data_IF_700560223567
#
_entry.id   IF_700560223567
#
_cell.length_a   1.000
_cell.length_b   1.000
_cell.length_c   1.000
_cell.angle_alpha   90.00
_cell.angle_beta   90.00
_cell.angle_gamma   90.00
#
_symmetry.space_group_name_H-M   'P 1'
#
loop_
_entity.id
_entity.type
_entity.pdbx_description
1 polymer ?
#
# COMPACT_ATOMS: atom_id res chain seq x y z
N UNK A 1 2.46 7.91 -18.43
CA UNK A 1 1.70 7.23 -17.32
C UNK A 1 2.29 7.84 -16.06
N UNK A 2 0.95 8.09 -15.06
CA UNK A 2 1.73 9.17 -14.32
C UNK A 2 1.73 7.98 -12.92
N UNK A 3 2.13 8.67 -11.58
CA UNK A 3 2.12 7.94 -9.98
C UNK A 3 1.20 8.78 -9.64
N UNK A 4 -0.34 8.53 -8.85
CA UNK A 4 -0.62 8.85 -7.69
C UNK A 4 0.00 9.24 -6.41
N UNK A 5 1.20 8.44 -6.84
CA UNK A 5 1.88 7.72 -4.97
C UNK A 5 3.50 7.48 -5.20
N UNK A 6 4.04 7.99 -4.44
CA UNK A 6 5.68 7.95 -4.75
C UNK A 6 6.27 7.01 -3.43
N UNK A 7 7.21 6.43 -4.10
CA UNK A 7 8.11 5.39 -2.36
C UNK A 7 8.16 6.24 -1.69
N UNK A 8 8.48 5.69 -0.59
CA UNK A 8 8.03 7.01 0.66
C UNK A 8 6.83 7.43 1.49
N UNK A 9 5.82 7.68 0.38
CA UNK A 9 4.69 8.67 1.07
C UNK A 9 4.03 7.84 2.33
N UNK A 10 3.33 8.28 2.70
CA UNK A 10 2.11 7.23 4.12
C UNK A 10 0.69 7.39 3.41
N UNK A 11 0.40 6.37 3.16
CA UNK A 11 -0.99 6.43 3.01
C UNK A 11 -1.80 5.60 3.85
N UNK A 12 -3.27 5.81 3.16
CA UNK A 12 -4.21 5.03 4.23
C UNK A 12 -4.90 4.20 3.14
N UNK A 13 -5.51 3.18 3.68
CA UNK A 13 -6.41 2.28 2.99
C UNK A 13 -7.93 2.60 2.77
N UNK A 14 -8.28 2.88 1.89
CA UNK A 14 -9.54 3.68 1.69
C UNK A 14 -10.52 2.40 1.19
N UNK A 15 -10.18 1.24 0.64
CA UNK A 15 -11.19 0.41 0.40
C UNK A 15 -11.55 -0.09 1.37
N UNK A 16 -12.62 -1.96 0.75
CA UNK A 16 -13.62 -2.68 1.67
C UNK A 16 -12.63 -3.27 2.52
N UNK A 17 -12.84 -3.42 3.91
CA UNK A 17 -11.98 -4.61 4.44
C UNK A 17 -12.17 -5.68 3.76
N UNK A 18 -10.78 -6.72 3.84
CA UNK A 18 -10.58 -8.08 3.18
C UNK A 18 -9.37 -8.40 3.33
N UNK A 19 -9.50 -9.51 3.41
CA UNK A 19 -8.02 -10.57 3.65
C UNK A 19 -7.05 -10.45 2.71
N UNK A 20 -5.93 -10.59 3.01
CA UNK A 20 -4.74 -10.50 2.21
C UNK A 20 -4.41 -12.03 2.77
N UNK A 21 -3.47 -12.98 1.45
CA UNK A 21 -2.92 -14.05 1.65
C UNK A 21 -1.80 -13.97 1.29
N UNK A 22 -0.98 -13.81 2.26
CA UNK A 22 0.86 -13.38 2.23
C UNK A 22 1.47 -14.87 2.11
N UNK A 23 2.09 -15.50 0.76
CA UNK A 23 2.48 -16.52 0.53
C UNK A 23 3.88 -17.19 1.49
N UNK A 24 4.69 -15.87 1.46
CA UNK A 24 5.57 -16.42 2.78
C UNK A 24 5.90 -17.15 3.62
N UNK A 25 4.69 -16.47 4.32
CA UNK A 25 4.48 -16.86 5.55
C UNK A 25 2.66 -17.55 5.68
N UNK A 26 2.83 -17.78 4.74
CA UNK A 26 1.29 -18.44 4.33
C UNK A 26 0.05 -18.20 5.59
N UNK A 27 -0.12 -16.71 5.59
CA UNK A 27 -0.97 -16.20 6.33
C UNK A 27 -1.89 -15.43 6.03
N UNK A 28 -3.40 -15.54 6.70
CA UNK A 28 -4.03 -14.66 6.09
C UNK A 28 -4.14 -13.27 7.01
N UNK A 29 -4.00 -11.65 6.19
CA UNK A 29 -3.99 -10.23 6.67
C UNK A 29 -5.28 -10.08 6.73
N UNK A 30 -5.90 -9.38 7.85
CA UNK A 30 -7.36 -8.15 7.63
C UNK A 30 -7.03 -6.83 7.56
N UNK A 31 -6.97 -6.87 6.05
CA UNK A 31 -7.26 -5.03 6.35
C UNK A 31 -7.81 -4.49 6.17
N UNK A 32 -7.87 -3.53 6.82
CA UNK A 32 -9.43 -2.47 7.61
C UNK A 32 -9.18 -0.89 6.97
N UNK A 33 -10.24 -0.61 6.48
CA UNK A 33 -9.82 1.04 6.21
C UNK A 33 -9.81 1.46 7.30
N UNK A 34 -8.84 2.83 7.12
CA UNK A 34 -7.87 3.59 7.84
C UNK A 34 -6.71 3.28 8.08
N UNK A 35 -6.51 1.66 7.51
CA UNK A 35 -4.95 1.32 8.26
C UNK A 35 -4.15 2.03 7.32
N UNK A 36 -2.65 2.69 7.99
CA UNK A 36 -1.35 3.16 7.65
C UNK A 36 -0.35 2.55 7.29
N UNK A 37 -0.05 2.89 6.35
CA UNK A 37 1.41 2.01 5.76
C UNK A 37 2.44 3.08 4.87
N UNK A 38 3.27 2.62 4.64
CA UNK A 38 4.23 3.47 3.73
C UNK A 38 4.44 2.89 2.50
N UNK A 39 4.24 3.42 1.39
CA UNK A 39 4.89 2.88 -0.23
C UNK A 39 6.51 2.66 0.22
N UNK A 40 6.59 1.03 -0.49
CA UNK A 40 8.07 1.00 -0.65
C UNK A 40 8.05 0.53 -1.99
N UNK A 41 7.02 0.16 -3.24
CA UNK A 41 7.53 -0.19 -4.16
C UNK A 41 6.19 0.09 -5.12
N UNK A 42 6.87 0.46 -6.32
CA UNK A 42 5.71 0.76 -7.46
C UNK A 42 5.67 -0.56 -8.77
N UNK A 43 4.85 -0.81 -9.20
CA UNK A 43 5.37 -1.40 -10.41
C UNK A 43 3.49 -1.16 -11.24
N UNK A 44 3.75 -1.47 -12.45
CA UNK A 44 2.78 -0.83 -13.64
C UNK A 44 2.13 -1.93 -14.18
N UNK A 45 1.18 -2.70 -13.98
CA UNK A 45 0.65 -3.90 -14.58
C UNK A 45 -0.57 -3.74 -15.02
N UNK A 46 -1.08 -4.45 -16.11
CA UNK A 46 -2.42 -4.51 -16.51
C UNK A 46 -3.45 -4.40 -15.54
N UNK A 47 -3.32 -4.12 -14.47
CA UNK A 47 -4.66 -3.12 -14.02
C UNK A 47 -4.12 -2.32 -13.70
N UNK A 48 -3.19 -1.66 -13.80
CA UNK A 48 -2.87 -0.09 -13.45
C UNK A 48 -1.65 -0.06 -12.60
N UNK A 49 -1.61 1.44 -12.24
CA UNK A 49 -0.57 1.18 -11.01
C UNK A 49 -0.64 1.00 -9.90
N UNK A 50 0.49 -0.16 -9.74
CA UNK A 50 0.00 -1.10 -8.19
C UNK A 50 1.16 -0.77 -7.22
N UNK A 51 0.61 -0.30 -6.08
CA UNK A 51 1.88 -0.10 -4.92
C UNK A 51 1.72 -1.34 -3.86
N UNK A 52 3.31 -1.62 -3.68
CA UNK A 52 3.23 -2.29 -2.70
C UNK A 52 3.78 -1.69 -1.10
N UNK A 53 2.40 -1.97 -0.30
CA UNK A 53 2.68 -0.92 0.99
C UNK A 53 3.29 -1.77 2.28
N UNK A 54 3.97 -1.32 2.98
CA UNK A 54 3.99 -1.61 4.12
C UNK A 54 3.25 -1.25 5.42
N UNK A 55 1.97 -1.96 5.77
CA UNK A 55 1.14 -1.41 6.75
C UNK A 55 1.79 -1.46 8.11
N UNK A 56 1.67 -0.30 8.71
CA UNK A 56 1.98 -0.73 10.14
C UNK A 56 1.51 -1.81 11.07
N UNK A 57 0.69 -2.33 11.11
CA UNK A 57 -0.32 -3.12 11.52
C UNK A 57 0.22 -4.79 11.44
N UNK A 58 1.35 -4.70 10.39
CA UNK A 58 1.68 -5.60 9.87
C UNK A 58 2.91 -5.82 9.42
N UNK A 59 3.68 -5.88 10.52
CA UNK A 59 5.47 -5.24 10.23
C UNK A 59 6.04 -6.19 8.84
N UNK A 60 5.54 -7.12 8.80
CA UNK A 60 6.39 -8.02 7.69
C UNK A 60 5.79 -8.45 6.54
N UNK A 61 3.95 -7.70 6.34
CA UNK A 61 3.56 -7.92 5.20
C UNK A 61 3.74 -6.78 4.26
N UNK A 62 3.67 -6.81 2.84
CA UNK A 62 3.80 -6.09 1.97
C UNK A 62 2.47 -6.94 1.29
N UNK A 63 1.44 -5.81 1.30
CA UNK A 63 0.27 -5.98 0.59
C UNK A 63 0.21 -4.87 -0.50
N UNK A 64 -0.60 -5.57 -2.19
CA UNK A 64 -0.57 -4.90 -3.20
C UNK A 64 -1.68 -4.01 -3.22
N UNK A 65 -1.59 -2.64 -3.46
CA UNK A 65 -2.95 -1.91 -4.10
C UNK A 65 -3.05 -1.22 -5.25
N UNK A 66 -3.47 -0.57 -5.51
CA UNK A 66 -4.14 0.00 -6.71
C UNK A 66 -4.30 1.40 -6.51
N UNK A 67 -4.37 2.12 -7.32
CA UNK A 67 -4.62 4.03 -7.00
C UNK A 67 -6.13 4.33 -5.86
N UNK A 68 -7.12 3.44 -6.27
CA UNK A 68 -8.51 3.73 -5.77
C UNK A 68 -8.49 3.22 -4.13
N UNK A 69 -7.56 2.36 -4.35
CA UNK A 69 -7.45 1.60 -2.61
C UNK A 69 -7.11 2.43 -1.57
N UNK A 70 -6.13 3.35 -2.35
CA UNK A 70 -5.44 4.04 -1.02
C UNK A 70 -5.54 5.58 -1.32
N UNK A 71 -4.91 6.51 0.24
CA UNK A 71 -5.47 7.86 -0.18
C UNK A 71 -4.33 8.38 0.71
N UNK A 72 -3.93 9.49 0.09
CA UNK A 72 -2.16 10.34 0.77
C UNK A 72 -2.62 10.93 1.61
N UNK A 73 -2.20 10.93 3.06
CA UNK A 73 -1.98 11.09 4.69
C UNK A 73 -0.82 12.16 4.24
N UNK A 74 0.60 11.89 3.89
CA UNK A 74 1.66 12.96 4.19
C UNK A 74 2.53 12.20 3.00
N UNK A 75 3.01 13.53 2.30
CA UNK A 75 3.87 12.63 0.89
C UNK A 75 5.29 12.71 1.67
N UNK A 76 6.57 11.92 1.53
CA UNK A 76 7.52 11.71 1.43
C UNK A 76 8.33 13.19 0.86
N UNK A 77 8.94 14.13 1.54
CA UNK A 77 9.71 15.13 0.95
C UNK A 77 11.14 15.14 1.79
N UNK A 78 12.03 14.76 0.41
CA UNK A 78 12.98 14.13 -0.05
C UNK A 78 13.78 15.67 0.19
N UNK A 79 14.34 16.46 1.17
CA UNK A 79 15.23 17.53 1.56
C UNK A 79 16.49 17.48 1.06
N UNK A 80 17.33 18.53 0.16
CA UNK A 80 18.70 18.79 0.13
C UNK A 80 18.81 19.81 -0.08
#
# INVERSE_FOLDING_TARGET
MEWEYQVGDLVSYIGTSQLYFHFPTEEWYNVQVGDLGIVIYREFNDFGNAYRVKLFRHSENLCWFYDDELSLISEYKNER
#
